data_IF_811806526181
#
_entry.id   IF_811806526181
#
_cell.length_a   1.000
_cell.length_b   1.000
_cell.length_c   1.000
_cell.angle_alpha   90.00
_cell.angle_beta   90.00
_cell.angle_gamma   90.00
#
_symmetry.space_group_name_H-M   'P 1'
#
loop_
_entity.id
_entity.type
_entity.pdbx_description
1 polymer ?
#
# COMPACT_ATOMS: atom_id res chain seq x y z
N UNK A 1 12.02 10.61 -1.16
CA UNK A 1 10.73 10.52 -1.22
C UNK A 1 10.04 9.58 0.22
N UNK A 2 10.02 10.25 1.51
CA UNK A 2 10.23 9.30 2.92
C UNK A 2 8.68 8.68 2.42
N UNK A 3 8.09 9.18 1.70
CA UNK A 3 6.29 8.42 2.02
C UNK A 3 6.21 6.75 1.94
N UNK A 4 5.90 6.24 2.36
CA UNK A 4 5.86 4.16 1.63
C UNK A 4 4.59 4.17 0.76
N UNK A 5 3.33 4.54 1.48
CA UNK A 5 2.00 4.37 0.89
C UNK A 5 0.56 5.50 1.81
N UNK A 6 0.10 5.55 1.23
CA UNK A 6 -1.59 5.96 1.99
C UNK A 6 -2.70 5.06 1.96
N UNK A 7 -2.92 4.88 2.87
CA UNK A 7 -4.42 4.20 3.22
C UNK A 7 -5.19 4.63 4.03
N UNK A 8 -6.62 3.75 3.62
CA UNK A 8 -8.21 4.79 4.38
C UNK A 8 -7.83 3.44 5.69
N UNK A 9 -8.29 4.27 6.91
CA UNK A 9 -8.38 4.18 8.32
C UNK A 9 -10.42 3.37 7.95
N UNK A 10 -10.85 2.69 9.19
CA UNK A 10 -11.93 2.35 9.35
C UNK A 10 -12.97 3.79 9.79
N UNK A 11 -12.12 4.89 10.18
CA UNK A 11 -12.58 6.39 10.39
C UNK A 11 -13.09 7.21 8.81
N UNK A 12 -14.50 7.22 8.53
CA UNK A 12 -14.49 8.06 7.48
C UNK A 12 -13.71 9.11 7.58
N UNK A 13 -12.96 9.92 6.14
CA UNK A 13 -12.35 10.92 5.92
C UNK A 13 -11.02 11.08 6.44
N UNK A 14 -10.53 9.62 7.02
CA UNK A 14 -9.34 9.66 7.74
C UNK A 14 -8.63 8.63 7.37
N UNK A 15 -7.30 8.92 6.58
CA UNK A 15 -5.84 8.23 6.26
C UNK A 15 -4.98 8.65 7.12
N UNK A 16 -4.49 6.84 6.92
CA UNK A 16 -2.80 6.67 7.23
C UNK A 16 -2.14 6.55 6.51
N UNK A 17 -0.82 7.98 7.04
CA UNK A 17 0.06 7.96 5.82
C UNK A 17 1.23 7.07 6.39
N UNK A 18 2.10 6.35 6.07
CA UNK A 18 3.36 5.30 6.49
C UNK A 18 4.72 6.33 5.75
N UNK A 19 5.42 6.68 6.34
CA UNK A 19 6.57 6.87 6.14
C UNK A 19 7.44 6.12 6.39
N UNK A 20 8.95 6.30 5.93
CA UNK A 20 9.93 5.73 6.31
C UNK A 20 10.47 5.99 8.00
N UNK A 21 10.29 6.75 8.37
CA UNK A 21 10.51 7.53 9.68
C UNK A 21 9.17 7.21 10.96
N UNK A 22 8.02 7.21 10.42
CA UNK A 22 6.46 6.56 10.82
C UNK A 22 5.60 6.72 10.30
N UNK A 23 4.71 7.26 10.96
CA UNK A 23 3.25 7.45 10.60
C UNK A 23 2.44 8.51 10.60
N UNK A 24 1.63 9.15 10.12
CA UNK A 24 0.50 10.26 10.39
C UNK A 24 -0.75 9.91 10.09
N UNK A 25 -1.59 10.61 10.94
CA UNK A 25 -2.87 10.28 10.18
C UNK A 25 -3.14 12.14 9.48
N UNK A 26 -3.92 11.91 8.21
CA UNK A 26 -4.45 12.57 7.59
C UNK A 26 -6.49 12.56 6.96
N UNK A 27 -6.59 14.18 6.99
CA UNK A 27 -8.03 14.70 6.93
C UNK A 27 -8.35 14.41 5.00
N UNK A 28 -9.34 13.70 4.54
CA UNK A 28 -9.50 13.71 3.32
C UNK A 28 -9.91 12.14 2.67
N UNK A 29 -9.77 12.27 1.76
CA UNK A 29 -9.99 10.92 0.34
C UNK A 29 -8.50 10.38 -0.02
N UNK A 30 -8.78 9.16 -0.68
CA UNK A 30 -7.54 8.79 -1.28
C UNK A 30 -7.37 9.13 -2.45
N UNK A 31 -8.49 9.34 -3.12
CA UNK A 31 -9.06 10.10 -4.51
C UNK A 31 -8.05 12.01 -4.65
N UNK A 32 -8.33 12.28 -3.07
CA UNK A 32 -7.67 14.02 -3.41
C UNK A 32 -6.39 13.60 -3.07
N UNK A 33 -6.19 13.01 -2.33
CA UNK A 33 -4.46 12.32 -2.15
C UNK A 33 -3.61 12.26 -3.62
N UNK A 34 -4.64 11.33 -4.37
CA UNK A 34 -4.40 10.81 -5.51
C UNK A 34 -3.73 12.08 -6.51
N UNK A 35 -4.39 13.15 -6.35
CA UNK A 35 -4.58 14.04 -7.31
C UNK A 35 -3.23 15.24 -6.81
N UNK A 36 -3.13 15.16 -5.63
CA UNK A 36 -2.20 16.41 -5.14
C UNK A 36 -0.96 15.57 -5.21
N UNK A 37 -0.43 13.94 -5.21
CA UNK A 37 0.63 13.65 -5.11
C UNK A 37 0.82 12.77 -6.39
N UNK A 38 1.47 13.55 -7.56
CA UNK A 38 1.81 12.43 -8.33
C UNK A 38 2.50 11.42 -8.62
N UNK A 39 3.69 11.60 -7.83
CA UNK A 39 4.09 10.19 -7.15
C UNK A 39 3.27 8.99 -6.86
N UNK A 40 2.30 9.19 -6.51
CA UNK A 40 1.45 8.34 -5.79
C UNK A 40 0.64 7.44 -6.73
N UNK A 41 0.76 6.28 -7.10
CA UNK A 41 -0.34 5.48 -8.01
C UNK A 41 -0.87 4.58 -7.31
N UNK A 42 -2.13 4.60 -7.61
CA UNK A 42 -3.02 3.63 -6.96
C UNK A 42 -3.37 2.35 -7.42
N UNK A 43 -3.19 1.32 -6.01
CA UNK A 43 -3.06 0.34 -6.45
C UNK A 43 -4.16 -0.12 -6.12
N UNK A 44 -5.15 -0.31 -5.53
CA UNK A 44 -6.52 -0.67 -4.99
C UNK A 44 -7.28 0.42 -4.70
N UNK A 45 -8.69 0.35 -4.27
CA UNK A 45 -9.52 1.69 -3.88
C UNK A 45 -9.41 2.41 -2.37
N UNK A 46 -8.42 1.67 -1.63
CA UNK A 46 -8.03 2.38 -0.05
C UNK A 46 -6.82 2.42 -0.32
N UNK A 47 -5.84 2.55 -1.22
CA UNK A 47 -4.49 2.45 -1.20
C UNK A 47 -3.88 3.35 -2.47
N UNK A 48 -2.82 4.10 -1.40
CA UNK A 48 -1.91 4.74 -2.68
C UNK A 48 -0.56 4.55 -2.62
N UNK A 49 0.74 4.10 -3.18
CA UNK A 49 1.62 3.44 -3.00
C UNK A 49 2.68 4.46 -3.37
N UNK A 50 3.69 4.96 -3.39
CA UNK A 50 5.06 5.22 -3.82
C UNK A 50 5.59 4.00 -4.57
N UNK A 51 5.53 3.95 -6.25
CA UNK A 51 6.70 3.00 -6.32
C UNK A 51 8.07 2.39 -5.64
N UNK A 52 8.78 3.55 -5.97
CA UNK A 52 9.96 3.55 -5.39
C UNK A 52 10.45 3.12 -3.94
N UNK A 53 9.39 3.09 -3.11
CA UNK A 53 9.28 2.35 -2.08
C UNK A 53 8.58 0.34 -1.68
N UNK A 54 8.58 0.15 -3.05
CA UNK A 54 8.17 -1.02 -3.12
C UNK A 54 9.13 -1.97 -3.26
N UNK A 55 9.29 -3.35 -2.51
CA UNK A 55 10.26 -4.32 -2.35
C UNK A 55 10.25 -5.56 -3.72
N UNK A 56 9.19 -5.81 -3.38
CA UNK A 56 8.79 -6.81 -4.33
C UNK A 56 7.10 -6.73 -4.77
N UNK A 57 6.79 -7.38 -5.75
CA UNK A 57 5.40 -7.68 -6.33
C UNK A 57 5.12 -9.11 -6.51
N UNK A 58 4.40 -9.61 -5.88
CA UNK A 58 3.48 -11.18 -6.19
C UNK A 58 2.42 -10.89 -7.28
N UNK A 59 2.59 -11.21 -8.69
CA UNK A 59 1.44 -10.76 -9.58
C UNK A 59 0.15 -12.35 -9.60
N UNK A 60 1.01 -13.03 -8.73
CA UNK A 60 -0.06 -14.23 -8.24
C UNK A 60 -1.17 -14.30 -7.34
N UNK A 61 -0.61 -13.77 -5.98
CA UNK A 61 -1.49 -13.44 -4.71
C UNK A 61 -1.60 -12.05 -4.89
N UNK A 62 -1.61 -11.30 -5.85
CA UNK A 62 -2.04 -9.77 -6.03
C UNK A 62 -1.37 -8.60 -4.93
N UNK A 63 -0.31 -8.85 -4.51
CA UNK A 63 0.32 -7.94 -3.60
C UNK A 63 1.74 -7.38 -3.64
N UNK A 64 1.92 -6.30 -2.22
CA UNK A 64 3.47 -6.02 -3.28
C UNK A 64 3.54 -5.78 -1.12
N UNK A 65 4.76 -6.03 -1.43
CA UNK A 65 5.58 -5.40 -0.35
C UNK A 65 6.49 -4.32 -0.58
N UNK A 66 6.90 -3.61 1.18
CA UNK A 66 7.63 -2.66 0.86
C UNK A 66 8.42 -2.39 1.88
N UNK A 67 9.23 -1.47 1.70
CA UNK A 67 10.94 -0.90 2.19
C UNK A 67 10.82 -1.66 3.65
N UNK A 68 9.64 -0.98 4.03
CA UNK A 68 9.53 -1.43 5.41
C UNK A 68 8.86 -2.59 6.03
N UNK A 69 9.01 -3.34 5.09
CA UNK A 69 8.27 -4.97 5.74
C UNK A 69 6.84 -4.97 5.52
N UNK A 70 5.86 -3.79 5.09
CA UNK A 70 4.62 -3.93 5.27
C UNK A 70 3.86 -4.52 3.89
N UNK A 71 2.80 -5.11 3.75
CA UNK A 71 2.39 -6.13 2.78
C UNK A 71 0.84 -5.14 2.96
N UNK A 72 0.73 -5.13 1.49
CA UNK A 72 -0.65 -4.30 0.80
C UNK A 72 -1.24 -5.67 -0.45
N UNK A 73 -2.71 -5.76 -0.70
CA UNK A 73 -3.10 -6.44 -1.61
C UNK A 73 -3.57 -5.19 -3.07
N UNK A 74 -3.34 -5.40 -4.32
CA UNK A 74 -3.61 -4.91 -4.82
C UNK A 74 -4.70 -5.28 -5.84
N UNK A 75 -5.26 -4.25 -6.60
CA UNK A 75 -6.71 -4.79 -7.58
C UNK A 75 -6.01 -5.66 -8.99
N UNK A 76 -6.89 -6.50 -8.99
CA UNK A 76 -7.02 -7.21 -10.53
C UNK A 76 -7.19 -5.90 -11.54
N UNK A 77 -7.29 -5.27 -11.76
CA UNK A 77 -7.48 -3.98 -12.61
C UNK A 77 -5.99 -3.47 -12.31
N UNK A 78 -5.08 -3.53 -11.40
CA UNK A 78 -3.65 -2.82 -11.65
C UNK A 78 -3.01 -3.80 -11.77
N UNK A 79 -2.86 -4.97 -11.90
CA UNK A 79 -2.11 -5.97 -13.43
C UNK A 79 -1.70 -5.18 -13.85
N UNK A 80 -2.05 -4.79 -14.61
CA UNK A 80 -1.28 -4.17 -16.33
C UNK A 80 0.01 -3.05 -15.20
N UNK A 81 -0.24 -2.15 -14.25
CA UNK A 81 0.23 -0.96 -13.74
C UNK A 81 1.12 -2.13 -12.99
N UNK A 82 1.15 -2.98 -12.37
CA UNK A 82 2.20 -3.71 -11.49
C UNK A 82 3.25 -4.35 -12.27
N UNK A 83 2.79 -4.99 -13.54
CA UNK A 83 3.43 -5.20 -15.14
C UNK A 83 4.50 -3.98 -15.33
N UNK A 84 4.27 -2.81 -15.47
CA UNK A 84 4.87 -1.93 -15.99
C UNK A 84 5.80 -1.65 -14.96
N UNK A 85 5.28 -1.71 -13.32
CA UNK A 85 6.75 -1.07 -12.64
C UNK A 85 7.87 -2.80 -12.23
N UNK A 86 7.31 -3.71 -12.42
CA UNK A 86 8.09 -4.73 -12.66
C UNK A 86 9.36 -4.43 -13.95
N UNK A 87 8.87 -3.66 -14.86
CA UNK A 87 9.72 -3.73 -16.17
C UNK A 87 10.24 -2.54 -15.86
N UNK A 88 9.65 -1.45 -15.43
CA UNK A 88 10.27 0.04 -14.83
C UNK A 88 11.49 0.22 -13.98
N UNK A 89 11.32 -0.32 -12.63
CA UNK A 89 11.95 -1.17 -11.58
C UNK A 89 12.46 -2.25 -11.33
N UNK A 90 13.80 -2.73 -10.70
CA UNK A 90 14.12 -3.93 -10.94
C UNK A 90 13.62 -4.49 -9.27
N UNK A 91 12.31 -4.73 -9.08
CA UNK A 91 11.99 -5.49 -7.90
C UNK A 91 12.23 -6.94 -8.15
N UNK A 92 11.76 -7.28 -6.44
CA UNK A 92 11.77 -9.05 -6.45
C UNK A 92 10.72 -9.50 -7.20
N UNK A 93 10.88 -10.54 -7.67
CA UNK A 93 9.41 -11.33 -7.57
C UNK A 93 9.34 -12.49 -6.71
N UNK A 94 8.55 -12.56 -5.46
CA UNK A 94 8.46 -13.36 -4.73
C UNK A 94 7.03 -14.03 -4.48
N UNK A 95 6.76 -14.62 -3.57
CA UNK A 95 5.67 -15.43 -3.16
C UNK A 95 5.42 -14.36 -1.42
N UNK A 96 4.19 -13.61 -1.39
CA UNK A 96 4.02 -13.26 -0.40
C UNK A 96 3.13 -13.91 0.35
N UNK A 97 3.45 -13.79 1.73
CA UNK A 97 2.26 -14.53 2.83
C UNK A 97 1.57 -13.56 3.49
N UNK A 98 0.28 -13.83 3.81
CA UNK A 98 -0.28 -12.48 4.79
C UNK A 98 -0.23 -12.33 5.76
N UNK A 99 -0.26 -11.36 5.95
CA UNK A 99 0.41 -10.55 7.26
C UNK A 99 -1.16 -11.74 8.27
N UNK A 100 -0.41 -12.28 9.41
CA UNK A 100 -1.57 -12.85 10.22
C UNK A 100 -1.93 -11.51 10.69
N UNK A 101 -3.78 -11.81 10.46
CA UNK A 101 -4.65 -11.10 11.87
C UNK A 101 -4.11 -11.27 12.85
N UNK A 102 -3.39 -10.43 13.30
CA UNK A 102 -3.91 -10.12 14.73
C UNK A 102 -5.21 -9.92 14.87
N UNK A 103 -6.00 -11.41 15.39
CA UNK A 103 -7.49 -11.30 16.23
C UNK A 103 -6.64 -10.71 17.64
N UNK A 104 -7.34 -9.22 17.66
CA UNK A 104 -7.37 -8.68 18.68
C UNK A 104 -8.73 -8.87 19.84
N UNK A 105 -8.57 -9.63 20.89
CA UNK A 105 -9.29 -10.08 21.67
C UNK A 105 -10.28 -10.13 21.93
N UNK A 106 -11.62 -10.65 22.00
CA UNK A 106 -12.51 -10.35 22.88
C UNK A 106 -11.95 -10.02 23.68
N UNK A 107 -12.02 -8.78 24.76
CA UNK A 107 -12.28 -8.49 26.26
C UNK A 107 -13.85 -9.11 26.22
N UNK A 108 -14.19 -10.06 27.10
CA UNK A 108 -15.81 -10.57 27.48
C UNK A 108 -14.96 -9.47 28.93
N UNK A 109 -15.53 -8.64 29.10
CA UNK A 109 -15.91 -7.87 30.62
C UNK A 109 -17.18 -7.89 30.99
#
# INVERSE_FOLDING_TARGET
DDIIYISTTITPHKLLMILTTGEMQLLGSINQYAKENPMLEKINQSCLVNPKNIESIDLKQHRVSFVNGDVEDFSRSSVKMMKDFLARYNYKTEKLAKQKEINDGHVNV
#
